data_IF_686423732949
#
_entry.id   IF_686423732949
#
_cell.length_a   1.000
_cell.length_b   1.000
_cell.length_c   1.000
_cell.angle_alpha   90.00
_cell.angle_beta   90.00
_cell.angle_gamma   90.00
#
_symmetry.space_group_name_H-M   'P 1'
#
loop_
_entity.id
_entity.type
_entity.pdbx_description
1 polymer ?
#
# COMPACT_ATOMS: atom_id res chain seq x y z
N UNK A 1 13.84 11.29 -8.98
CA UNK A 1 13.27 10.23 -8.41
C UNK A 1 13.04 10.54 -6.31
N UNK A 2 11.92 10.83 -6.31
CA UNK A 2 11.03 11.08 -4.91
C UNK A 2 11.24 10.29 -3.60
N UNK A 3 11.28 9.75 -2.47
CA UNK A 3 11.19 9.29 -1.48
C UNK A 3 10.26 8.20 -1.71
N UNK A 4 8.88 8.34 -1.91
CA UNK A 4 8.37 7.57 -2.56
C UNK A 4 8.66 6.35 -3.25
N UNK A 5 9.29 6.74 -4.67
CA UNK A 5 9.94 6.14 -5.18
C UNK A 5 10.22 4.98 -4.79
N UNK A 6 11.40 5.24 -4.28
CA UNK A 6 12.42 4.38 -3.41
C UNK A 6 11.55 3.58 -2.56
N UNK A 7 10.41 4.12 -1.49
CA UNK A 7 9.76 3.32 -0.90
C UNK A 7 8.83 2.21 -1.60
N UNK A 8 7.94 2.88 -2.49
CA UNK A 8 7.81 1.49 -3.33
C UNK A 8 8.64 0.52 -4.12
N UNK A 9 9.47 0.82 -4.61
CA UNK A 9 10.72 -0.17 -4.75
C UNK A 9 10.75 -1.22 -3.78
N UNK A 10 11.13 -0.72 -2.15
CA UNK A 10 11.34 -1.77 -1.54
C UNK A 10 10.01 -2.58 -1.11
N UNK A 11 9.00 -2.06 -1.12
CA UNK A 11 7.70 -2.68 -0.62
C UNK A 11 7.53 -3.74 -2.09
N UNK A 12 7.31 -3.46 -3.62
CA UNK A 12 7.69 -4.10 -4.26
C UNK A 12 8.93 -5.84 -4.27
N UNK A 13 9.90 -5.43 -3.88
CA UNK A 13 10.53 -6.29 -3.70
C UNK A 13 10.49 -6.96 -2.07
N UNK A 14 10.10 -7.13 -0.91
CA UNK A 14 9.70 -7.41 -0.32
C UNK A 14 8.57 -8.37 -0.56
N UNK A 15 7.44 -8.69 -1.68
CA UNK A 15 6.57 -9.27 -2.25
C UNK A 15 5.02 -8.33 -1.97
N UNK A 16 5.01 -7.16 -1.81
CA UNK A 16 3.65 -6.75 -1.58
C UNK A 16 2.82 -6.36 -2.70
N UNK A 17 1.69 -6.87 -2.70
CA UNK A 17 0.70 -7.07 -3.98
C UNK A 17 -0.29 -5.77 -3.52
N UNK A 18 0.12 -5.18 -2.11
CA UNK A 18 -1.51 -3.89 -2.33
C UNK A 18 -0.75 -3.24 -0.86
N UNK A 19 -1.47 -2.50 -1.07
CA UNK A 19 -1.25 -0.91 0.17
C UNK A 19 -2.57 -0.42 0.55
N UNK A 20 -3.06 -0.71 2.33
CA UNK A 20 -3.79 0.58 2.09
C UNK A 20 -3.51 1.96 2.18
N UNK A 21 -3.95 3.14 1.77
CA UNK A 21 -4.01 4.52 1.68
C UNK A 21 -4.88 5.24 2.39
N UNK A 22 -4.48 6.71 2.88
CA UNK A 22 -5.40 7.68 3.22
C UNK A 22 -5.16 8.56 1.92
N UNK A 23 -6.17 8.94 1.73
CA UNK A 23 -5.68 9.66 0.28
C UNK A 23 -4.99 11.36 0.62
N UNK A 24 -4.21 11.67 -0.37
CA UNK A 24 -2.90 13.04 -0.57
C UNK A 24 -2.19 12.58 -0.03
N UNK A 25 -0.99 11.45 -0.34
CA UNK A 25 -0.17 10.79 -0.09
C UNK A 25 0.61 10.87 -1.61
N UNK A 26 1.96 11.01 -1.63
CA UNK A 26 2.82 11.12 -2.71
C UNK A 26 3.20 9.14 -3.36
N UNK A 27 2.60 8.03 -1.90
CA UNK A 27 3.04 6.92 -2.36
C UNK A 27 1.84 6.38 -3.15
N UNK A 28 0.56 6.64 -3.06
CA UNK A 28 -0.04 5.84 -3.99
C UNK A 28 -0.32 5.98 -5.47
N UNK A 29 1.07 7.37 -6.04
CA UNK A 29 0.82 7.27 -7.57
C UNK A 29 2.06 6.18 -7.73
N UNK A 30 2.92 6.32 -6.56
CA UNK A 30 4.39 5.80 -6.84
C UNK A 30 4.10 4.13 -6.63
N UNK A 31 3.44 3.60 -5.82
CA UNK A 31 3.09 2.31 -5.93
C UNK A 31 2.30 1.73 -6.54
N UNK A 32 1.68 2.25 -7.43
CA UNK A 32 0.57 2.03 -7.98
C UNK A 32 1.50 2.01 -9.69
N UNK A 33 2.22 3.07 -9.81
CA UNK A 33 2.79 2.35 -11.45
C UNK A 33 3.85 1.73 -11.07
N UNK A 34 4.12 1.02 -9.76
CA UNK A 34 4.96 0.06 -10.03
C UNK A 34 3.91 -1.80 -9.82
N UNK A 35 2.84 -1.39 -9.79
CA UNK A 35 1.97 -2.48 -9.82
C UNK A 35 1.62 -2.97 -8.40
N UNK A 36 1.69 -2.21 -7.62
CA UNK A 36 1.29 -2.31 -5.79
C UNK A 36 -0.01 -1.61 -5.99
N UNK A 37 -1.20 -2.43 -5.83
CA UNK A 37 -2.56 -1.33 -5.54
C UNK A 37 -2.62 -1.01 -4.65
N UNK A 38 -3.39 0.40 -4.71
CA UNK A 38 -3.75 1.26 -3.58
C UNK A 38 -4.92 1.16 -3.00
N UNK A 39 -5.68 0.72 -1.94
CA UNK A 39 -6.54 0.40 -1.65
C UNK A 39 -6.91 2.01 -0.47
N UNK A 40 -7.97 2.74 -1.16
CA UNK A 40 -8.17 3.79 -0.80
C UNK A 40 -9.36 3.42 0.28
N UNK A 41 -8.78 4.33 1.51
CA UNK A 41 -9.68 4.11 2.71
C UNK A 41 -10.10 5.81 2.95
N UNK A 42 -11.77 5.99 3.39
CA UNK A 42 -12.01 7.09 3.76
C UNK A 42 -12.31 7.41 5.11
N UNK A 43 -11.71 6.33 5.91
CA UNK A 43 -11.80 6.16 7.49
C UNK A 43 -10.48 5.04 7.90
N UNK A 44 -9.80 5.61 8.72
CA UNK A 44 -8.57 5.02 9.49
C UNK A 44 -8.92 3.15 9.70
N UNK A 45 -9.85 3.28 10.83
CA UNK A 45 -10.05 2.52 11.23
C UNK A 45 -11.07 0.87 10.32
N UNK A 46 -11.11 1.39 8.93
CA UNK A 46 -11.51 0.70 8.10
C UNK A 46 -10.13 -0.06 7.53
N UNK A 47 -9.17 0.61 7.30
CA UNK A 47 -8.20 0.55 6.71
C UNK A 47 -7.38 -0.66 7.67
N UNK A 48 -7.04 -0.69 8.64
CA UNK A 48 -6.39 -1.28 9.78
C UNK A 48 -7.36 -2.55 9.62
N UNK A 49 -8.06 -2.44 10.23
CA UNK A 49 -8.91 -3.87 10.19
C UNK A 49 -8.72 -5.12 8.83
N UNK A 50 -8.97 -4.63 7.54
CA UNK A 50 -8.36 -5.16 6.35
C UNK A 50 -7.10 -5.48 6.25
N UNK A 51 -6.10 -4.79 6.63
CA UNK A 51 -4.73 -4.96 6.41
C UNK A 51 -4.24 -5.95 7.94
N UNK A 52 -5.31 -6.09 8.69
CA UNK A 52 -4.66 -7.05 9.93
C UNK A 52 -5.53 -8.36 9.00
N UNK A 53 -6.69 -8.39 8.69
CA UNK A 53 -7.63 -9.59 7.86
C UNK A 53 -6.64 -10.40 7.10
N UNK A 54 -5.97 -9.21 6.05
CA UNK A 54 -4.98 -10.05 5.10
C UNK A 54 -3.51 -10.15 5.28
N UNK A 55 -3.13 -9.99 6.58
CA UNK A 55 -2.05 -10.45 7.04
C UNK A 55 -2.21 -11.93 8.11
N UNK A 56 -3.23 -12.29 8.62
CA UNK A 56 -3.90 -13.67 8.70
C UNK A 56 -4.13 -14.86 7.58
N UNK A 57 -4.00 -14.37 6.52
CA UNK A 57 -4.35 -14.67 5.09
C UNK A 57 -3.31 -15.15 4.02
N UNK A 58 -2.05 -15.20 4.56
CA UNK A 58 -1.09 -15.64 3.99
C UNK A 58 -1.14 -17.29 3.87
N UNK A 59 -2.03 -17.79 3.30
CA UNK A 59 -2.01 -19.37 2.61
C UNK A 59 -1.99 -18.94 1.05
#
# INVERSE_FOLDING_TARGET
>A
MTGADLIAKILKSEGVDFMGVIPFNTLEEAGAKIGIRPLIFRRERVGVNLADGYSGFQG
#
